data_IF_254192888782
#
_entry.id   IF_254192888782
#
_cell.length_a   1.000
_cell.length_b   1.000
_cell.length_c   1.000
_cell.angle_alpha   90.00
_cell.angle_beta   90.00
_cell.angle_gamma   90.00
#
_symmetry.space_group_name_H-M   'P 1'
#
loop_
_entity.id
_entity.type
_entity.pdbx_description
1 polymer ?
#
# COMPACT_ATOMS: atom_id res chain seq x y z
N UNK A 1 -33.42 43.67 -8.72
CA UNK A 1 -32.37 42.90 -9.77
C UNK A 1 -31.17 42.97 -9.47
N UNK A 2 -30.92 42.00 -8.78
CA UNK A 2 -29.85 42.13 -8.54
C UNK A 2 -28.65 41.24 -7.32
N UNK A 3 -29.62 40.20 -6.42
CA UNK A 3 -28.64 39.58 -5.28
C UNK A 3 -29.51 37.95 -5.67
N UNK A 4 -29.27 37.56 -6.83
CA UNK A 4 -30.06 36.65 -7.28
C UNK A 4 -28.91 35.39 -7.72
N UNK A 5 -27.62 36.03 -6.80
CA UNK A 5 -26.07 35.13 -7.44
C UNK A 5 -25.54 35.10 -6.04
N UNK A 6 -25.91 34.71 -5.19
CA UNK A 6 -24.75 34.23 -3.63
C UNK A 6 -25.02 32.65 -3.80
N UNK A 7 -25.06 31.87 -4.87
CA UNK A 7 -25.29 30.21 -4.97
C UNK A 7 -24.15 30.05 -5.41
N UNK A 8 -22.76 30.19 -4.64
CA UNK A 8 -21.65 29.42 -4.87
C UNK A 8 -20.54 29.38 -3.77
N UNK A 9 -21.23 29.91 -2.32
CA UNK A 9 -19.79 29.40 -1.99
C UNK A 9 -19.92 28.37 -0.97
N UNK A 10 -20.26 26.70 -1.57
CA UNK A 10 -20.47 25.31 -0.77
C UNK A 10 -18.90 25.00 -0.51
N UNK A 11 -18.11 25.41 0.08
CA UNK A 11 -17.06 25.26 0.86
C UNK A 11 -16.71 23.86 1.44
N UNK A 12 -17.29 23.41 0.60
CA UNK A 12 -17.00 21.66 0.51
C UNK A 12 -15.18 21.74 0.96
N UNK A 13 -14.84 22.02 2.00
CA UNK A 13 -13.14 21.59 2.46
C UNK A 13 -13.22 19.99 2.66
N UNK A 14 -13.08 19.12 1.20
CA UNK A 14 -12.91 17.77 1.28
C UNK A 14 -11.74 17.43 2.06
N UNK A 15 -12.02 17.21 3.31
CA UNK A 15 -11.37 16.37 4.18
C UNK A 15 -10.96 15.40 3.81
N UNK A 16 -9.84 15.18 3.00
CA UNK A 16 -9.46 13.81 1.96
C UNK A 16 -8.63 13.28 3.03
N UNK A 17 -8.52 12.70 3.67
CA UNK A 17 -7.42 11.78 4.85
C UNK A 17 -6.85 10.86 3.65
N UNK A 18 -5.89 11.01 3.24
CA UNK A 18 -4.83 10.21 3.18
C UNK A 18 -5.09 8.76 4.28
N UNK A 19 -5.72 7.77 3.08
CA UNK A 19 -5.50 6.39 3.95
C UNK A 19 -4.82 5.30 4.35
N UNK A 20 -3.60 5.82 3.54
CA UNK A 20 -2.08 5.38 3.44
C UNK A 20 -1.50 6.21 3.58
N UNK A 21 -0.83 6.47 4.64
CA UNK A 21 -0.10 7.72 4.88
C UNK A 21 1.46 7.35 4.65
N UNK A 22 2.19 6.08 4.73
CA UNK A 22 3.27 5.54 4.33
C UNK A 22 3.58 4.24 4.23
N UNK A 23 4.68 3.66 3.05
CA UNK A 23 4.98 2.62 3.30
C UNK A 23 6.28 2.16 3.74
N UNK A 24 6.48 1.25 4.26
CA UNK A 24 7.56 0.71 4.75
C UNK A 24 8.15 -0.40 4.00
N UNK A 25 9.36 -0.57 3.41
CA UNK A 25 9.88 -1.43 2.77
C UNK A 25 10.96 -2.31 3.19
N UNK A 26 11.17 -3.26 3.05
CA UNK A 26 12.63 -3.63 3.50
C UNK A 26 13.27 -4.16 2.30
N UNK A 27 14.13 -4.46 1.83
CA UNK A 27 15.16 -4.40 0.39
C UNK A 27 16.46 -5.36 0.92
N UNK A 28 16.30 -6.52 0.17
CA UNK A 28 17.67 -7.26 -0.05
C UNK A 28 18.86 -6.86 -0.50
N UNK A 29 20.21 -6.99 -0.19
CA UNK A 29 20.72 -6.61 -1.34
C UNK A 29 21.64 -4.93 -0.91
N UNK A 30 20.69 -4.49 0.14
CA UNK A 30 21.09 -2.63 0.25
C UNK A 30 22.40 -2.93 1.34
N UNK A 31 23.92 -3.24 0.58
CA UNK A 31 25.01 -2.81 1.49
C UNK A 31 25.93 -1.97 1.43
N UNK A 32 25.42 -0.71 0.10
CA UNK A 32 26.31 0.51 0.37
C UNK A 32 25.56 1.54 -0.21
N UNK A 33 26.04 2.48 0.11
CA UNK A 33 25.09 3.75 0.01
C UNK A 33 24.60 4.55 -1.00
N UNK A 34 25.58 3.98 -2.32
CA UNK A 34 25.18 4.09 -3.45
C UNK A 34 23.98 3.19 -4.05
N UNK A 35 23.93 2.21 -3.77
CA UNK A 35 23.22 0.66 -3.98
C UNK A 35 21.26 1.20 -2.78
N UNK A 36 21.76 1.97 -1.80
CA UNK A 36 20.32 2.43 -1.68
C UNK A 36 20.08 3.77 -2.27
N UNK A 37 20.76 4.56 -2.29
CA UNK A 37 20.14 5.94 -3.57
C UNK A 37 20.03 5.52 -4.67
N UNK A 38 20.31 4.65 -5.73
CA UNK A 38 19.63 4.01 -6.28
C UNK A 38 18.54 3.77 -6.72
N UNK A 39 17.98 3.40 -5.24
CA UNK A 39 16.31 2.59 -5.16
C UNK A 39 16.14 3.98 -4.86
N UNK A 40 16.43 4.72 -3.92
CA UNK A 40 15.70 5.74 -3.20
C UNK A 40 14.83 6.47 -4.68
N UNK A 41 16.07 6.71 -5.79
CA UNK A 41 15.82 7.46 -6.85
C UNK A 41 14.67 7.07 -7.90
N UNK A 42 14.85 5.75 -7.79
CA UNK A 42 13.45 5.11 -8.55
C UNK A 42 11.89 5.18 -7.80
N UNK A 43 12.43 5.01 -6.31
CA UNK A 43 11.16 4.96 -5.86
C UNK A 43 10.52 6.72 -5.93
N UNK A 44 11.55 7.76 -5.77
CA UNK A 44 11.05 9.38 -6.34
C UNK A 44 10.33 9.54 -7.27
N UNK A 45 10.59 8.64 -8.53
CA UNK A 45 9.72 9.22 -9.53
C UNK A 45 8.10 8.65 -9.63
N UNK A 46 8.07 7.58 -8.56
CA UNK A 46 6.52 7.47 -8.64
C UNK A 46 5.53 8.77 -8.32
N UNK A 47 4.29 8.48 -9.38
CA UNK A 47 3.85 9.87 -8.95
C UNK A 47 3.13 10.13 -7.40
N UNK A 48 3.04 8.87 -6.78
CA UNK A 48 2.17 8.83 -5.23
C UNK A 48 2.75 8.89 -4.55
N UNK A 49 4.34 8.90 -4.58
CA UNK A 49 5.54 8.89 -3.43
C UNK A 49 5.63 10.69 -3.35
N UNK A 50 5.53 11.11 -2.01
CA UNK A 50 6.01 12.08 -1.72
C UNK A 50 7.92 12.20 -1.23
N UNK A 51 8.06 11.29 -0.19
CA UNK A 51 9.56 11.62 0.39
C UNK A 51 10.15 10.02 0.29
N UNK A 52 11.02 9.89 0.59
CA UNK A 52 11.90 8.74 0.43
C UNK A 52 12.96 8.75 1.39
N UNK A 53 13.10 7.98 2.85
CA UNK A 53 13.89 7.76 3.30
C UNK A 53 14.58 6.47 3.69
N UNK A 54 15.95 6.65 3.17
CA UNK A 54 16.26 5.17 3.02
C UNK A 54 16.81 4.69 4.73
N UNK A 55 17.01 3.81 5.31
CA UNK A 55 17.60 3.35 6.66
C UNK A 55 18.99 2.10 6.07
N UNK A 56 20.15 2.21 5.64
CA UNK A 56 20.93 0.89 5.33
C UNK A 56 21.59 0.40 6.51
N UNK A 57 21.21 0.69 7.44
CA UNK A 57 21.41 -0.06 8.58
C UNK A 57 20.68 -1.42 9.51
N UNK A 58 19.31 -1.22 9.01
CA UNK A 58 18.19 -2.42 8.51
C UNK A 58 18.27 -2.59 7.48
N UNK A 59 18.52 -2.09 6.32
CA UNK A 59 18.56 -2.38 5.20
C UNK A 59 17.06 -1.97 4.56
N UNK A 60 16.60 -0.87 4.76
CA UNK A 60 14.98 -0.41 4.73
C UNK A 60 14.51 0.48 4.28
N UNK A 61 13.61 1.00 3.67
CA UNK A 61 12.83 2.70 3.25
C UNK A 61 11.39 2.85 3.48
N UNK A 62 11.50 3.47 4.13
CA UNK A 62 10.58 4.81 4.66
C UNK A 62 9.85 5.46 3.46
N UNK A 63 8.54 5.15 2.70
CA UNK A 63 7.77 6.47 1.71
C UNK A 63 7.09 7.04 2.20
N UNK A 64 7.02 8.43 2.41
CA UNK A 64 5.59 8.90 2.48
C UNK A 64 5.01 9.08 1.43
N UNK A 65 3.59 9.08 1.40
CA UNK A 65 2.60 9.02 0.35
C UNK A 65 2.45 10.46 -0.05
N UNK A 66 1.95 10.53 -1.27
CA UNK A 66 1.09 12.19 -1.50
C UNK A 66 -0.17 11.68 -1.03
N UNK A 67 -1.35 12.77 -0.68
CA UNK A 67 -2.50 12.48 -0.28
C UNK A 67 -3.34 12.43 -1.81
N UNK A 68 -3.99 12.00 -1.22
CA UNK A 68 -5.43 11.54 -2.37
C UNK A 68 -4.85 10.84 -3.63
N UNK A 69 -3.54 10.53 -3.46
CA UNK A 69 -3.06 9.71 -4.92
C UNK A 69 -3.44 8.49 -4.13
N UNK A 70 -3.45 7.31 -5.63
CA UNK A 70 -3.63 6.33 -5.70
C UNK A 70 -2.39 5.74 -5.79
N UNK A 71 -2.28 4.19 -4.12
CA UNK A 71 -0.54 3.76 -4.09
C UNK A 71 -0.89 2.19 -5.38
N UNK A 72 0.13 2.36 -6.80
CA UNK A 72 0.25 0.96 -7.03
C UNK A 72 1.54 0.44 -6.30
N UNK A 73 1.39 -0.39 -5.35
CA UNK A 73 2.33 -1.32 -4.73
C UNK A 73 3.06 -2.20 -5.83
N UNK A 74 2.59 -2.58 -6.66
CA UNK A 74 3.11 -3.65 -7.66
C UNK A 74 4.11 -2.45 -8.63
N UNK A 75 4.03 -1.10 -8.43
CA UNK A 75 4.72 -0.02 -9.07
C UNK A 75 6.66 0.15 -8.33
N UNK A 76 5.99 -0.16 -6.93
CA UNK A 76 7.20 0.17 -5.84
C UNK A 76 7.90 -1.26 -5.90
N UNK A 77 7.16 -2.25 -6.06
CA UNK A 77 8.20 -3.97 -6.09
C UNK A 77 9.10 -3.35 -7.52
N UNK A 78 8.20 -3.22 -8.60
CA UNK A 78 9.29 -3.06 -9.91
C UNK A 78 10.29 -1.76 -10.48
N UNK A 79 10.26 -0.87 -9.43
CA UNK A 79 10.62 0.40 -9.26
C UNK A 79 11.99 -0.46 -8.01
N UNK A 80 11.67 -1.64 -7.36
CA UNK A 80 13.55 -1.82 -6.39
C UNK A 80 14.08 -3.22 -7.54
N UNK A 81 12.91 -3.83 -8.34
CA UNK A 81 13.33 -4.71 -9.39
C UNK A 81 14.32 -3.92 -10.20
N UNK A 82 13.68 -2.61 -10.93
CA UNK A 82 14.40 -1.96 -11.90
C UNK A 82 15.56 -1.29 -11.45
N UNK A 83 16.07 -1.20 -10.18
CA UNK A 83 17.40 -1.31 -9.55
C UNK A 83 18.02 -2.03 -9.30
N UNK A 84 17.88 -3.56 -10.03
CA UNK A 84 18.79 -4.28 -9.43
C UNK A 84 18.36 -5.22 -8.17
N UNK A 85 17.43 -5.26 -7.33
CA UNK A 85 17.53 -5.51 -5.95
C UNK A 85 16.07 -6.24 -5.59
N UNK A 86 15.76 -7.07 -4.81
CA UNK A 86 14.51 -7.74 -4.08
C UNK A 86 14.07 -6.91 -2.97
N UNK A 87 12.77 -7.00 -3.08
CA UNK A 87 11.93 -6.91 -1.92
C UNK A 87 11.83 -8.22 -1.09
N UNK A 88 12.09 -7.55 -0.08
CA UNK A 88 12.11 -8.24 1.32
C UNK A 88 10.69 -8.12 1.68
N UNK A 89 9.85 -6.92 1.91
CA UNK A 89 8.47 -6.90 1.93
C UNK A 89 8.20 -5.29 2.13
N UNK A 90 6.66 -5.51 1.73
CA UNK A 90 6.19 -4.10 2.07
C UNK A 90 5.37 -3.85 2.80
N UNK A 91 5.04 -3.32 3.47
CA UNK A 91 4.39 -2.47 4.65
C UNK A 91 3.63 -1.55 4.99
N UNK A 92 2.42 -1.56 5.31
CA UNK A 92 1.73 -0.69 5.65
C UNK A 92 0.65 -0.50 6.48
N UNK A 93 0.10 1.06 7.00
CA UNK A 93 -1.12 0.81 7.32
C UNK A 93 -2.07 1.68 7.15
N UNK A 94 -3.39 1.37 7.11
CA UNK A 94 -4.64 1.72 6.48
C UNK A 94 -5.50 2.16 8.02
N UNK A 95 -6.38 3.12 7.58
CA UNK A 95 -7.19 3.91 8.04
C UNK A 95 -8.34 3.43 8.56
N UNK A 96 -9.31 2.74 8.35
CA UNK A 96 -10.31 2.15 8.88
C UNK A 96 -11.79 2.89 9.06
N UNK A 97 -11.47 4.16 9.39
CA UNK A 97 -12.63 4.83 9.52
C UNK A 97 -13.62 5.05 8.26
N UNK A 98 -12.89 4.66 7.35
CA UNK A 98 -13.54 4.81 5.88
C UNK A 98 -14.32 3.29 5.65
N UNK A 99 -14.07 2.26 6.07
CA UNK A 99 -14.43 1.09 5.93
C UNK A 99 -15.19 -0.06 6.78
N UNK A 100 -16.49 -0.80 6.73
CA UNK A 100 -17.05 -1.33 7.59
C UNK A 100 -16.46 -3.22 7.37
N UNK A 101 -14.90 -3.05 7.34
CA UNK A 101 -14.88 -4.78 7.17
C UNK A 101 -15.56 -5.88 8.17
N UNK A 102 -16.92 -5.32 7.98
CA UNK A 102 -18.16 -6.57 8.62
C UNK A 102 -18.04 -8.11 8.24
N UNK A 103 -17.28 -8.94 8.80
CA UNK A 103 -17.35 -10.61 8.14
C UNK A 103 -16.79 -10.56 7.07
N UNK A 104 -15.67 -9.38 6.23
CA UNK A 104 -15.26 -9.93 5.50
C UNK A 104 -13.82 -10.07 5.42
N UNK A 105 -13.11 -10.72 4.69
CA UNK A 105 -11.52 -10.67 5.05
C UNK A 105 -11.49 -9.82 3.85
N UNK A 106 -11.40 -8.66 3.57
CA UNK A 106 -11.47 -8.24 2.36
C UNK A 106 -12.13 -6.66 2.15
N UNK A 107 -11.86 -5.98 1.12
CA UNK A 107 -12.69 -4.56 1.20
C UNK A 107 -12.12 -3.69 -0.05
N UNK A 108 -12.49 -2.97 -0.76
CA UNK A 108 -12.42 -2.54 -1.58
C UNK A 108 -11.68 -0.79 -1.06
N UNK A 109 -10.98 -0.33 -2.09
CA UNK A 109 -10.13 0.95 -1.88
C UNK A 109 -9.50 1.63 -3.32
N UNK A 110 -10.46 2.67 -3.85
CA UNK A 110 -10.30 3.27 -5.43
C UNK A 110 -10.83 2.54 -6.19
N UNK A 111 -9.89 1.37 -6.88
CA UNK A 111 -10.33 0.52 -7.97
C UNK A 111 -9.63 -1.13 -7.33
N UNK A 112 -8.55 -0.67 -6.21
CA UNK A 112 -8.29 -1.95 -6.24
C UNK A 112 -8.76 -2.62 -4.99
N UNK A 113 -8.31 -4.09 -4.90
CA UNK A 113 -9.23 -4.90 -4.04
C UNK A 113 -7.91 -5.23 -3.03
N UNK A 114 -8.31 -5.51 -1.77
CA UNK A 114 -7.30 -5.72 -0.91
C UNK A 114 -7.81 -6.88 0.05
N UNK A 115 -6.91 -7.79 0.35
CA UNK A 115 -7.72 -9.29 0.74
C UNK A 115 -6.56 -9.84 1.98
N UNK A 116 -7.39 -9.70 2.99
CA UNK A 116 -6.45 -10.71 3.85
C UNK A 116 -6.54 -11.85 3.31
N UNK A 117 -5.29 -12.38 3.83
CA UNK A 117 -4.90 -14.00 3.83
C UNK A 117 -5.22 -14.27 5.27
N UNK A 118 -5.22 -14.09 6.75
CA UNK A 118 -5.88 -14.05 7.69
C UNK A 118 -6.92 -13.38 8.70
N UNK A 119 -8.36 -14.03 9.20
CA UNK A 119 -9.05 -13.19 9.83
C UNK A 119 -8.38 -11.57 10.35
N UNK A 120 -9.10 -10.69 10.11
CA UNK A 120 -8.72 -9.37 10.54
C UNK A 120 -9.70 -9.09 11.58
N UNK A 121 -9.17 -8.63 12.91
CA UNK A 121 -9.76 -8.56 13.90
C UNK A 121 -10.76 -6.78 13.75
N UNK A 122 -12.24 -7.02 14.33
CA UNK A 122 -13.36 -6.17 13.73
C UNK A 122 -13.13 -4.92 14.63
N UNK A 123 -12.63 -4.47 15.71
CA UNK A 123 -12.35 -3.76 16.39
C UNK A 123 -11.06 -2.67 16.36
N UNK A 124 -10.17 -2.97 14.85
CA UNK A 124 -8.92 -1.89 14.93
C UNK A 124 -9.42 -1.15 13.66
N UNK A 125 -9.01 -0.04 14.51
CA UNK A 125 -9.10 1.63 14.03
C UNK A 125 -8.51 1.59 12.63
N UNK A 126 -7.07 0.60 12.88
CA UNK A 126 -5.93 0.99 11.73
C UNK A 126 -5.62 -0.32 11.64
N UNK A 127 -5.45 -0.96 10.56
CA UNK A 127 -4.88 -2.41 10.24
C UNK A 127 -3.33 -1.83 9.36
N UNK A 128 -3.07 -2.79 10.25
CA UNK A 128 -1.17 -2.97 9.72
C UNK A 128 -1.03 -4.07 8.54
N UNK A 129 -0.43 -4.18 7.42
CA UNK A 129 -0.68 -4.98 6.46
C UNK A 129 0.51 -5.15 5.87
N UNK A 130 1.02 -6.39 5.86
CA UNK A 130 2.54 -6.63 5.14
C UNK A 130 1.90 -7.42 3.27
N UNK A 131 2.36 -6.52 2.78
CA UNK A 131 1.98 -7.56 1.27
C UNK A 131 2.18 -9.01 1.17
N UNK A 132 1.55 -9.77 0.26
CA UNK A 132 1.81 -11.20 0.00
C UNK A 132 1.62 -10.98 -1.54
N UNK A 133 2.77 -11.27 -2.32
CA UNK A 133 2.66 -11.60 -3.92
C UNK A 133 3.89 -11.64 -4.18
N UNK A 134 4.21 -11.94 -5.60
CA UNK A 134 5.02 -12.48 -6.62
C UNK A 134 5.92 -10.59 -6.44
N UNK A 135 7.27 -10.33 -6.21
CA UNK A 135 8.00 -8.97 -6.39
C UNK A 135 7.66 -8.74 -5.21
N UNK A 136 6.85 -8.73 -4.12
CA UNK A 136 6.24 -7.67 -3.10
C UNK A 136 6.58 -8.00 -1.83
N UNK A 137 6.72 -9.79 -1.75
CA UNK A 137 7.24 -10.50 -0.49
C UNK A 137 8.13 -11.68 -0.58
N UNK A 138 8.96 -12.09 0.37
CA UNK A 138 9.89 -13.25 0.34
C UNK A 138 9.34 -14.22 0.04
N UNK A 139 9.99 -15.39 -1.32
CA UNK A 139 9.96 -16.56 -1.67
C UNK A 139 8.89 -17.41 -1.14
N UNK A 140 9.63 -17.43 0.28
CA UNK A 140 9.35 -18.37 1.09
C UNK A 140 7.70 -17.74 1.84
N UNK A 141 8.18 -16.87 1.87
CA UNK A 141 6.13 -16.08 2.56
C UNK A 141 5.10 -15.97 1.37
N UNK A 142 5.48 -16.02 0.01
CA UNK A 142 4.93 -16.27 -0.65
C UNK A 142 3.95 -17.66 -1.22
N UNK A 143 5.22 -18.49 -1.18
CA UNK A 143 4.79 -20.36 -1.27
C UNK A 143 4.50 -20.67 0.05
N UNK A 144 4.53 -20.13 1.39
CA UNK A 144 3.82 -20.46 2.48
C UNK A 144 2.47 -19.93 2.26
N UNK A 145 1.94 -19.24 1.66
CA UNK A 145 0.44 -18.35 1.44
C UNK A 145 -0.45 -18.88 0.35
N UNK A 146 0.29 -19.46 -0.58
CA UNK A 146 0.10 -19.86 -2.17
C UNK A 146 -1.15 -20.42 -1.89
N UNK A 147 -1.27 -21.18 -0.99
CA UNK A 147 -2.77 -22.00 -0.94
C UNK A 147 -4.06 -21.15 -0.57
N UNK A 148 -3.71 -20.28 0.28
CA UNK A 148 -4.50 -19.32 0.76
C UNK A 148 -5.00 -18.32 -0.11
N UNK A 149 -4.03 -18.01 -0.90
CA UNK A 149 -4.30 -17.44 -2.45
C UNK A 149 -5.08 -17.43 -3.52
N UNK A 150 -5.06 -18.47 -3.69
CA UNK A 150 -5.47 -19.75 -4.83
C UNK A 150 -6.80 -19.97 -4.07
N UNK A 151 -7.43 -20.14 -2.68
CA UNK A 151 -8.27 -20.85 -2.42
C UNK A 151 -9.56 -19.51 -2.30
N UNK A 152 -9.01 -17.98 -2.08
CA UNK A 152 -9.32 -16.69 -1.81
C UNK A 152 -10.28 -16.44 -2.67
N UNK A 153 -11.39 -16.67 -3.49
CA UNK A 153 -12.51 -16.42 -3.91
C UNK A 153 -13.27 -15.01 -2.94
N UNK A 154 -12.36 -13.31 -3.08
CA UNK A 154 -13.49 -12.63 -2.68
C UNK A 154 -14.14 -11.58 -3.65
N UNK A 155 -15.86 -12.51 -3.13
CA UNK A 155 -16.51 -11.24 -3.85
C UNK A 155 -16.37 -9.73 -4.31
N UNK A 156 -15.62 -8.98 -3.15
CA UNK A 156 -15.08 -7.64 -3.31
C UNK A 156 -14.33 -7.19 -4.49
N UNK A 157 -13.41 -8.56 -4.27
CA UNK A 157 -12.31 -8.36 -5.42
C UNK A 157 -13.13 -8.31 -7.18
N UNK A 158 -13.82 -8.78 -7.12
CA UNK A 158 -14.66 -8.32 -8.90
C UNK A 158 -14.25 -6.78 -8.90
N UNK A 159 -14.14 -6.71 -10.39
CA UNK A 159 -13.76 -5.61 -10.89
C UNK A 159 -12.74 -4.64 -10.57
N UNK A 160 -11.69 -5.40 -9.88
CA UNK A 160 -10.56 -4.60 -8.95
C UNK A 160 -9.58 -4.74 -9.95
N UNK A 161 -8.87 -3.22 -10.56
CA UNK A 161 -8.27 -3.39 -11.21
C UNK A 161 -6.87 -3.42 -10.67
N UNK A 162 -6.33 -3.74 -9.24
CA UNK A 162 -5.81 -5.15 -8.82
C UNK A 162 -6.18 -5.80 -7.96
N UNK A 163 -5.37 -7.02 -7.33
CA UNK A 163 -5.42 -7.76 -5.85
C UNK A 163 -4.26 -7.48 -4.99
N UNK A 164 -4.32 -7.05 -4.04
CA UNK A 164 -3.39 -7.00 -2.86
C UNK A 164 -3.63 -7.72 -1.96
N UNK A 165 -2.75 -9.29 -2.11
CA UNK A 165 -3.49 -9.70 -0.86
C UNK A 165 -2.20 -9.33 0.61
N UNK A 166 -2.70 -9.72 1.49
CA UNK A 166 -1.66 -9.24 2.67
C UNK A 166 -1.96 -9.88 4.19
N UNK A 167 -0.71 -10.03 4.84
CA UNK A 167 -0.83 -11.01 6.29
C UNK A 167 -1.00 -9.15 6.98
N UNK A 168 -1.50 -9.53 8.36
CA UNK A 168 -1.21 -8.57 9.37
C UNK A 168 0.09 -8.27 9.53
N UNK A 169 0.39 -7.75 9.75
CA UNK A 169 2.12 -6.99 10.28
C UNK A 169 1.81 -6.98 11.49
N UNK A 170 3.23 -7.45 12.17
CA UNK A 170 3.23 -7.23 13.54
C UNK A 170 3.94 -5.73 13.84
#
# INVERSE_FOLDING_TARGET
MKYLWLWLLISLAGSSYAQFQSVKIGVDGLTCSQCSRSVEMQLRKLDFVKDVKMDLSHTEGLLSLKPNKKVAFHQIAKAIENAGFSVRYIKTSFKTDAISTKGTNCFTFKTDAYIALDPVPETQKVISMELVGQGMSTKQLYKKNQKKIEAMQADCAAGAEHKYYYILAE
#
